data_IF_357528489341
#
_entry.id   IF_357528489341
#
_cell.length_a   1.000
_cell.length_b   1.000
_cell.length_c   1.000
_cell.angle_alpha   90.00
_cell.angle_beta   90.00
_cell.angle_gamma   90.00
#
_symmetry.space_group_name_H-M   'P 1'
#
loop_
_entity.id
_entity.type
_entity.pdbx_description
1 polymer ?
#
# COMPACT_ATOMS: atom_id res chain seq x y z
N UNK A 1 17.64 -62.04 29.99
CA UNK A 1 17.53 -61.53 28.52
C UNK A 1 16.75 -59.91 28.66
N UNK A 2 17.42 -59.09 28.23
CA UNK A 2 17.01 -57.80 28.51
C UNK A 2 16.56 -56.99 27.18
N UNK A 3 15.47 -56.59 27.19
CA UNK A 3 14.91 -56.29 25.75
C UNK A 3 15.04 -54.81 25.95
N UNK A 4 16.30 -54.37 25.09
CA UNK A 4 16.39 -52.90 25.21
C UNK A 4 15.25 -52.49 24.02
N UNK A 5 14.41 -51.63 24.68
CA UNK A 5 13.50 -51.13 23.92
C UNK A 5 13.71 -49.58 22.96
N UNK A 6 14.19 -50.02 21.78
CA UNK A 6 14.94 -48.29 21.12
C UNK A 6 13.43 -47.56 20.68
N UNK A 7 13.29 -46.97 21.40
CA UNK A 7 12.37 -45.75 21.05
C UNK A 7 12.70 -44.64 20.04
N UNK A 8 12.27 -44.81 19.07
CA UNK A 8 12.74 -44.33 17.39
C UNK A 8 12.16 -42.83 17.73
N UNK A 9 12.49 -42.15 18.32
CA UNK A 9 11.81 -40.76 18.62
C UNK A 9 11.93 -39.52 16.77
N UNK A 10 10.67 -40.22 16.49
CA UNK A 10 10.17 -39.30 14.94
C UNK A 10 10.68 -38.09 15.19
N UNK A 11 11.18 -37.58 14.77
CA UNK A 11 11.48 -35.80 14.78
C UNK A 11 10.42 -35.46 13.91
N UNK A 12 9.22 -35.31 13.66
CA UNK A 12 8.33 -34.10 12.67
C UNK A 12 9.09 -32.76 12.56
N UNK A 13 10.00 -32.65 11.50
CA UNK A 13 10.27 -31.53 10.95
C UNK A 13 8.82 -30.94 10.29
N UNK A 14 8.39 -30.32 11.13
CA UNK A 14 7.28 -28.86 10.51
C UNK A 14 8.03 -28.27 8.86
N UNK A 15 7.38 -28.74 8.14
CA UNK A 15 8.31 -27.96 6.70
C UNK A 15 8.32 -26.23 6.87
N UNK A 16 9.21 -25.77 6.91
CA UNK A 16 9.51 -24.30 7.51
C UNK A 16 8.22 -23.90 6.09
N UNK A 17 7.90 -22.89 6.11
CA UNK A 17 7.04 -22.16 5.00
C UNK A 17 8.44 -21.48 3.70
N UNK A 18 8.42 -21.63 2.66
CA UNK A 18 9.16 -20.89 1.64
C UNK A 18 8.42 -19.43 1.39
N UNK A 19 9.40 -18.84 0.37
CA UNK A 19 9.11 -17.33 0.27
C UNK A 19 7.69 -17.44 -0.54
N UNK A 20 7.85 -18.39 -1.51
CA UNK A 20 6.32 -18.43 -2.46
C UNK A 20 4.94 -18.85 -1.47
N UNK A 21 5.20 -19.89 -0.47
CA UNK A 21 4.50 -19.92 0.57
C UNK A 21 3.66 -18.69 1.19
N UNK A 22 4.87 -17.97 1.57
CA UNK A 22 4.50 -16.85 2.20
C UNK A 22 3.49 -15.43 1.13
N UNK A 23 4.60 -15.30 0.21
CA UNK A 23 3.31 -14.38 -0.86
C UNK A 23 2.10 -14.88 -1.02
N UNK A 24 2.59 -16.39 -1.48
CA UNK A 24 0.87 -16.80 -1.15
C UNK A 24 -0.39 -16.52 -0.54
N UNK A 25 0.04 -16.66 0.73
CA UNK A 25 -0.72 -16.25 1.64
C UNK A 25 -1.02 -14.97 1.84
N UNK A 26 -0.38 -13.96 1.54
CA UNK A 26 -0.10 -12.41 1.40
C UNK A 26 -1.50 -12.40 0.67
N UNK A 27 -0.87 -13.23 -0.85
CA UNK A 27 -2.18 -12.97 -1.93
C UNK A 27 -3.47 -12.60 -1.41
N UNK A 28 -3.75 -14.05 -1.20
CA UNK A 28 -4.79 -14.32 -0.20
C UNK A 28 -5.44 -13.75 0.39
N UNK A 29 -4.75 -13.35 1.29
CA UNK A 29 -5.19 -12.53 2.47
C UNK A 29 -5.64 -11.10 2.15
N UNK A 30 -5.18 -10.80 1.03
CA UNK A 30 -5.26 -9.08 0.11
C UNK A 30 -6.40 -9.35 -0.64
N UNK A 31 -6.83 -10.43 -1.51
CA UNK A 31 -7.83 -11.01 -2.01
C UNK A 31 -9.16 -10.92 -1.28
N UNK A 32 -9.12 -11.70 -0.02
CA UNK A 32 -10.07 -11.75 1.07
C UNK A 32 -10.74 -9.97 1.59
N UNK A 33 -9.60 -9.52 1.49
CA UNK A 33 -9.91 -8.04 2.13
C UNK A 33 -11.29 -7.64 1.18
N UNK A 34 -12.00 -6.94 1.73
CA UNK A 34 -12.76 -5.85 0.79
C UNK A 34 -12.62 -4.53 1.19
N UNK A 35 -12.35 -4.32 2.53
CA UNK A 35 -12.23 -2.92 2.98
C UNK A 35 -10.97 -2.72 3.83
N UNK A 36 -10.46 -1.57 3.73
CA UNK A 36 -9.36 -1.19 5.32
C UNK A 36 -9.08 0.11 5.86
N UNK A 37 -8.57 0.27 6.79
CA UNK A 37 -8.92 1.63 7.60
C UNK A 37 -7.70 1.00 8.59
N UNK A 38 -6.95 2.18 8.45
CA UNK A 38 -5.74 1.70 9.28
C UNK A 38 -4.82 3.19 9.78
N UNK A 39 -4.33 3.31 10.55
CA UNK A 39 -3.56 4.78 10.57
C UNK A 39 -2.31 4.27 9.87
N UNK A 40 -1.80 5.18 9.48
CA UNK A 40 -0.24 5.70 9.09
C UNK A 40 0.45 6.44 9.49
N UNK A 41 1.72 5.86 9.52
CA UNK A 41 3.44 6.55 9.49
C UNK A 41 4.18 6.23 8.14
N UNK A 42 4.37 7.62 7.78
CA UNK A 42 5.47 7.63 6.61
C UNK A 42 6.12 8.35 6.78
N UNK A 43 7.81 8.37 6.75
CA UNK A 43 8.77 8.68 6.60
C UNK A 43 9.41 8.77 5.18
N UNK A 44 9.70 9.99 4.72
CA UNK A 44 10.57 9.64 3.43
C UNK A 44 11.65 10.72 3.22
N UNK A 45 12.67 9.68 2.89
CA UNK A 45 14.03 9.75 2.77
C UNK A 45 14.62 10.46 1.72
N UNK A 46 14.79 12.17 1.43
CA UNK A 46 15.33 12.08 -0.33
C UNK A 46 16.91 11.70 0.08
N UNK A 47 17.43 11.44 -1.71
CA UNK A 47 18.74 11.41 -1.17
C UNK A 47 19.46 12.84 -1.59
N UNK A 48 18.33 13.79 -1.94
CA UNK A 48 19.11 15.43 -1.77
C UNK A 48 18.44 16.09 -0.68
N UNK A 49 18.27 15.75 0.72
CA UNK A 49 17.75 16.13 2.15
C UNK A 49 18.03 15.83 2.66
N UNK A 50 19.39 16.12 4.00
CA UNK A 50 19.68 15.09 5.29
C UNK A 50 18.52 14.85 6.03
N UNK A 51 17.12 15.61 6.25
CA UNK A 51 16.22 15.60 7.29
C UNK A 51 15.49 14.63 6.67
N UNK A 52 14.60 13.59 7.21
CA UNK A 52 13.71 12.98 6.98
C UNK A 52 12.34 13.76 7.15
N UNK A 53 11.48 13.82 6.01
CA UNK A 53 9.88 13.90 6.42
C UNK A 53 9.21 12.92 6.92
N UNK A 54 8.75 13.26 8.03
CA UNK A 54 8.35 12.19 8.94
C UNK A 54 6.28 13.18 8.78
N UNK A 55 5.32 11.74 8.55
CA UNK A 55 4.17 12.61 8.20
C UNK A 55 3.21 11.56 8.78
N UNK A 56 1.96 11.22 9.23
CA UNK A 56 1.06 10.85 10.01
C UNK A 56 -0.28 10.64 9.47
N UNK A 57 -1.35 10.03 9.53
CA UNK A 57 -2.93 10.51 8.83
C UNK A 57 -3.17 8.70 8.85
N UNK A 58 -4.33 9.29 8.29
CA UNK A 58 -5.40 7.37 8.16
C UNK A 58 -5.66 7.37 6.85
N UNK A 59 -5.46 6.20 6.44
CA UNK A 59 -5.92 5.50 5.11
C UNK A 59 -7.14 4.77 5.18
N UNK A 60 -7.70 4.55 4.06
CA UNK A 60 -9.05 4.16 3.79
C UNK A 60 -8.84 3.17 2.40
N UNK A 61 -9.31 2.38 2.24
CA UNK A 61 -9.78 1.91 1.13
C UNK A 61 -10.94 0.86 1.02
N UNK A 62 -11.06 0.77 -0.30
CA UNK A 62 -11.96 -0.39 -0.15
C UNK A 62 -12.42 -0.58 -1.72
N UNK A 63 -12.55 -1.75 -2.27
CA UNK A 63 -12.82 -2.27 -3.49
C UNK A 63 -13.48 -2.39 -4.59
N UNK A 64 -13.75 -1.98 -5.77
CA UNK A 64 -12.61 -2.16 -6.45
C UNK A 64 -11.63 -1.18 -6.23
N UNK A 65 -11.70 0.26 -5.71
CA UNK A 65 -11.22 1.57 -6.65
C UNK A 65 -10.96 2.67 -5.72
N UNK A 66 -11.98 2.49 -4.48
CA UNK A 66 -11.87 3.43 -3.47
C UNK A 66 -10.27 3.48 -3.21
N UNK A 67 -9.47 4.49 -2.58
CA UNK A 67 -8.75 4.64 -1.86
C UNK A 67 -8.50 6.24 -1.56
N UNK A 68 -8.38 6.05 -0.57
CA UNK A 68 -7.81 7.80 0.92
C UNK A 68 -6.85 7.45 1.44
N UNK A 69 -5.76 8.56 1.29
CA UNK A 69 -4.98 8.73 2.35
C UNK A 69 -4.98 10.32 2.66
N UNK A 70 -5.77 10.24 4.23
CA UNK A 70 -5.68 11.53 4.99
C UNK A 70 -4.76 11.56 6.15
N UNK A 71 -3.47 12.54 5.43
CA UNK A 71 -2.25 13.33 6.15
C UNK A 71 -2.67 14.07 7.20
N UNK A 72 -2.60 14.30 8.46
CA UNK A 72 -2.77 14.72 9.61
C UNK A 72 -2.10 15.67 10.43
N UNK A 73 -0.61 15.03 10.46
CA UNK A 73 0.78 15.91 10.89
C UNK A 73 2.20 15.31 9.86
N UNK A 74 3.08 16.51 9.76
CA UNK A 74 2.22 18.23 10.32
C UNK A 74 1.72 18.76 9.51
N UNK A 75 0.97 18.33 8.03
CA UNK A 75 0.23 19.14 7.28
C UNK A 75 -0.78 18.81 6.70
N UNK A 76 -2.27 19.03 6.65
CA UNK A 76 -3.37 18.48 6.21
C UNK A 76 -3.15 18.31 4.89
N UNK A 77 -3.25 17.09 4.25
CA UNK A 77 -3.52 16.98 2.73
C UNK A 77 -3.92 15.62 2.61
N UNK A 78 -4.74 15.84 1.20
CA UNK A 78 -5.35 14.51 1.10
C UNK A 78 -5.50 14.07 0.05
N UNK A 79 -5.03 12.60 -0.14
CA UNK A 79 -5.34 11.91 -1.37
C UNK A 79 -6.48 10.94 -1.84
N UNK A 80 -6.92 10.89 -2.98
CA UNK A 80 -8.00 10.21 -2.83
C UNK A 80 -8.08 10.05 -4.51
N UNK A 81 -8.40 8.65 -4.49
CA UNK A 81 -8.60 7.63 -5.95
C UNK A 81 -9.73 7.15 -5.99
N UNK A 82 -10.91 7.57 -6.58
CA UNK A 82 -12.06 7.23 -6.79
C UNK A 82 -12.16 6.94 -8.82
N UNK A 83 -12.83 6.01 -8.63
CA UNK A 83 -13.54 6.07 -10.15
C UNK A 83 -12.32 6.50 -11.34
N UNK A 84 -11.09 6.15 -11.30
CA UNK A 84 -10.12 6.53 -12.28
C UNK A 84 -9.77 8.06 -12.06
N UNK A 85 -10.25 8.55 -11.44
CA UNK A 85 -9.69 9.83 -10.87
C UNK A 85 -9.15 9.62 -9.86
N UNK A 86 -7.99 10.57 -9.68
CA UNK A 86 -7.18 10.75 -8.71
C UNK A 86 -7.08 12.29 -8.05
N UNK A 87 -7.12 12.74 -6.96
CA UNK A 87 -7.17 14.00 -6.36
C UNK A 87 -6.53 14.38 -5.15
N UNK A 88 -5.91 15.31 -5.36
CA UNK A 88 -4.77 15.90 -4.68
C UNK A 88 -4.88 16.99 -3.58
N UNK A 89 -5.34 17.55 -2.85
CA UNK A 89 -5.80 18.42 -2.09
C UNK A 89 -5.42 19.10 -1.05
N UNK A 90 -4.59 20.12 -1.04
CA UNK A 90 -3.41 20.37 0.30
C UNK A 90 -4.91 21.67 0.76
N UNK A 91 -5.60 21.84 1.87
CA UNK A 91 -6.43 22.76 2.40
C UNK A 91 -5.95 24.27 2.66
N UNK A 92 -4.66 24.07 3.34
CA UNK A 92 -4.19 25.29 3.68
C UNK A 92 -3.27 26.40 2.43
N UNK A 93 -3.17 25.90 1.31
CA UNK A 93 -2.59 25.94 0.21
C UNK A 93 -3.82 26.57 -0.79
N UNK A 94 -5.27 26.05 -0.33
CA UNK A 94 -6.04 25.76 -0.90
C UNK A 94 -6.10 25.61 -2.67
N UNK A 95 -5.69 24.43 -2.95
CA UNK A 95 -5.19 24.03 -4.25
C UNK A 95 -5.92 22.49 -4.16
N UNK A 96 -6.45 22.21 -5.51
CA UNK A 96 -6.64 21.25 -5.60
C UNK A 96 -5.88 20.61 -7.17
N UNK A 97 -4.95 19.12 -7.15
CA UNK A 97 -5.03 19.03 -8.46
C UNK A 97 -5.73 17.34 -8.92
N UNK A 98 -6.27 17.73 -9.97
CA UNK A 98 -6.83 16.69 -10.38
C UNK A 98 -6.63 15.89 -11.51
N UNK A 99 -6.39 14.65 -11.81
CA UNK A 99 -5.49 13.68 -12.95
C UNK A 99 -6.91 12.83 -13.25
N UNK A 100 -7.13 12.39 -14.25
CA UNK A 100 -7.55 11.41 -14.93
C UNK A 100 -6.66 10.19 -15.35
N UNK A 101 -6.53 9.21 -14.03
CA UNK A 101 -5.38 8.41 -14.21
C UNK A 101 -5.71 7.51 -16.19
N UNK A 102 -5.25 7.46 -17.00
CA UNK A 102 -5.18 6.54 -17.53
C UNK A 102 -4.65 4.76 -17.21
N UNK A 103 -5.59 4.23 -17.20
CA UNK A 103 -5.54 2.49 -16.41
C UNK A 103 -3.70 2.56 -16.85
N UNK A 104 -2.89 2.78 -17.46
CA UNK A 104 -1.52 2.29 -17.61
C UNK A 104 -0.85 3.14 -17.19
N UNK A 105 -1.05 4.26 -16.55
CA UNK A 105 0.14 5.38 -16.35
C UNK A 105 0.49 5.77 -14.41
N UNK A 106 -0.35 5.14 -13.55
CA UNK A 106 -0.40 5.37 -12.26
C UNK A 106 -1.81 4.82 -11.55
N UNK A 107 -1.41 3.24 -11.80
CA UNK A 107 -1.82 2.73 -10.73
C UNK A 107 -1.12 2.06 -9.76
N UNK A 108 -0.93 3.08 -8.47
CA UNK A 108 0.06 3.56 -7.66
C UNK A 108 0.42 2.00 -7.40
N UNK A 109 1.65 1.75 -6.83
CA UNK A 109 2.03 0.12 -6.85
C UNK A 109 1.27 -0.58 -5.02
N UNK A 110 1.14 0.68 -4.32
CA UNK A 110 0.17 0.20 -3.67
C UNK A 110 -1.26 -0.34 -3.76
N UNK A 111 -2.09 0.49 -4.26
CA UNK A 111 -3.21 0.20 -5.22
C UNK A 111 -3.18 -0.66 -5.83
N UNK A 112 -2.96 -1.28 -6.43
CA UNK A 112 -2.19 -2.57 -7.53
C UNK A 112 -2.21 -3.32 -6.30
N UNK A 113 -0.87 -3.69 -5.29
CA UNK A 113 -0.84 -4.63 -4.47
C UNK A 113 -1.95 -4.74 -3.38
N UNK A 114 -2.87 -4.03 -2.73
CA UNK A 114 -3.97 -3.96 -2.25
C UNK A 114 -5.08 -4.39 -3.01
N UNK A 115 -5.46 -4.03 -4.34
CA UNK A 115 -6.45 -4.52 -4.73
C UNK A 115 -6.77 -5.55 -5.10
N UNK A 116 -5.17 -6.96 -5.09
CA UNK A 116 -4.77 -7.95 -5.64
C UNK A 116 -4.75 -7.83 -7.27
N UNK A 117 -4.51 -6.71 -8.03
CA UNK A 117 -4.25 -6.97 -9.33
C UNK A 117 -3.02 -7.70 -9.60
N UNK A 118 -2.38 -7.12 -8.89
CA UNK A 118 -0.82 -7.75 -8.73
C UNK A 118 -1.00 -9.33 -7.98
N UNK A 119 -0.08 -9.64 -8.74
CA UNK A 119 0.55 -11.10 -8.54
C UNK A 119 1.85 -11.29 -7.83
N UNK A 120 2.26 -11.19 -5.94
CA UNK A 120 3.25 -11.31 -5.91
C UNK A 120 4.61 -12.22 -6.66
N UNK A 121 4.10 -13.40 -7.04
CA UNK A 121 5.01 -14.30 -7.61
C UNK A 121 4.84 -14.34 -8.74
N UNK A 122 4.16 -13.22 -9.84
CA UNK A 122 4.40 -13.57 -11.36
C UNK A 122 4.99 -12.30 -11.57
N UNK A 123 4.60 -10.59 -10.55
CA UNK A 123 5.25 -9.71 -11.29
C UNK A 123 6.02 -9.09 -10.55
N UNK A 124 6.76 -10.02 -9.60
CA UNK A 124 7.84 -9.67 -8.88
C UNK A 124 8.76 -10.79 -8.71
N UNK A 125 10.41 -10.62 -8.18
CA UNK A 125 11.18 -11.57 -7.99
C UNK A 125 11.12 -11.08 -6.41
N UNK A 126 11.13 -12.73 -5.81
CA UNK A 126 11.06 -12.73 -4.41
C UNK A 126 12.42 -12.86 -3.80
N UNK A 127 12.71 -12.38 -2.97
CA UNK A 127 13.43 -12.73 -1.96
C UNK A 127 13.44 -12.88 -0.49
N UNK A 128 14.20 -13.59 0.24
CA UNK A 128 14.05 -13.27 1.57
C UNK A 128 14.91 -12.17 2.20
N UNK A 129 14.22 -11.52 2.90
CA UNK A 129 15.17 -10.38 3.26
C UNK A 129 15.10 -9.66 4.84
N UNK A 130 16.13 -9.34 5.25
CA UNK A 130 16.27 -8.81 6.88
C UNK A 130 16.57 -7.47 6.80
N UNK A 131 15.47 -6.85 7.38
CA UNK A 131 15.54 -5.40 8.03
C UNK A 131 15.24 -4.92 8.85
N UNK A 132 15.90 -3.81 9.60
CA UNK A 132 15.39 -3.49 10.95
C UNK A 132 14.12 -3.66 11.35
N UNK A 133 13.18 -4.10 12.12
CA UNK A 133 12.02 -4.29 12.62
C UNK A 133 11.95 -4.12 14.03
N UNK A 134 10.66 -3.86 14.53
CA UNK A 134 10.33 -3.62 15.69
C UNK A 134 9.48 -5.00 16.24
N UNK A 135 9.01 -5.65 15.39
CA UNK A 135 8.19 -7.06 15.52
C UNK A 135 9.46 -8.17 14.96
N UNK A 136 9.18 -9.12 16.33
CA UNK A 136 10.25 -10.22 15.82
C UNK A 136 9.32 -11.49 15.42
N UNK A 137 8.02 -11.38 15.21
CA UNK A 137 7.63 -12.36 14.26
C UNK A 137 6.47 -11.63 13.21
N UNK A 138 7.43 -11.12 12.47
CA UNK A 138 7.08 -10.92 11.14
C UNK A 138 7.89 -11.75 9.86
N UNK A 139 7.08 -12.22 8.78
CA UNK A 139 7.68 -12.37 7.67
C UNK A 139 8.24 -10.89 7.12
N UNK A 140 9.53 -10.90 6.22
CA UNK A 140 10.38 -10.24 5.57
C UNK A 140 10.65 -10.42 4.33
N UNK A 141 10.00 -9.77 3.25
CA UNK A 141 9.93 -10.10 1.68
C UNK A 141 10.62 -8.98 1.37
N UNK A 142 11.29 -8.83 0.02
CA UNK A 142 11.88 -8.25 -0.52
C UNK A 142 11.33 -8.25 -2.33
N UNK A 143 11.14 -7.59 -2.70
CA UNK A 143 10.02 -7.72 -4.32
C UNK A 143 10.31 -6.51 -5.15
N UNK A 144 11.18 -7.02 -6.15
CA UNK A 144 11.71 -6.55 -7.07
C UNK A 144 10.98 -7.00 -8.43
N UNK A 145 9.89 -5.70 -9.09
CA UNK A 145 9.36 -5.65 -10.23
C UNK A 145 10.16 -6.29 -11.35
N UNK A 146 9.50 -7.51 -11.77
CA UNK A 146 9.57 -7.71 -12.96
C UNK A 146 10.18 -6.85 -14.65
N UNK A 147 8.79 -5.71 -14.37
CA UNK A 147 8.68 -4.90 -15.42
C UNK A 147 9.17 -3.41 -15.04
N UNK A 148 9.87 -2.72 -15.72
CA UNK A 148 10.58 -1.34 -15.07
C UNK A 148 9.12 -0.52 -14.68
N UNK A 149 9.32 0.17 -13.60
CA UNK A 149 8.01 1.48 -13.34
C UNK A 149 8.84 2.10 -11.97
N UNK A 150 8.14 2.52 -11.49
CA UNK A 150 8.52 3.56 -10.85
C UNK A 150 9.46 3.28 -9.51
N UNK A 151 9.36 2.02 -8.98
CA UNK A 151 10.34 1.79 -8.12
C UNK A 151 11.23 0.60 -8.05
N UNK A 152 12.73 0.78 -7.75
CA UNK A 152 13.42 -0.42 -8.13
C UNK A 152 13.28 -1.19 -7.23
N UNK A 153 13.30 -1.67 -5.92
CA UNK A 153 12.66 -2.96 -5.38
C UNK A 153 11.31 -2.32 -4.23
N UNK A 154 10.94 -2.98 -3.83
CA UNK A 154 9.80 -2.71 -2.05
C UNK A 154 10.33 -3.90 -1.43
N UNK A 155 10.60 -3.29 0.05
CA UNK A 155 10.86 -4.31 1.17
C UNK A 155 9.34 -4.25 1.56
N UNK A 156 9.03 -5.66 1.90
CA UNK A 156 7.18 -5.89 2.97
C UNK A 156 7.79 -6.48 4.61
N UNK A 157 6.98 -5.89 5.32
CA UNK A 157 6.95 -7.11 6.96
C UNK A 157 5.59 -7.00 6.68
N UNK A 158 5.30 -8.22 7.36
CA UNK A 158 3.87 -9.46 6.75
C UNK A 158 3.99 -9.59 8.76
N UNK A 159 2.66 -9.78 8.88
CA UNK A 159 2.40 -10.19 10.10
C UNK A 159 2.30 -11.34 10.05
N UNK A 160 3.20 -12.31 10.83
CA UNK A 160 2.62 -13.65 10.46
C UNK A 160 1.47 -14.38 10.87
N UNK A 161 0.39 -13.92 11.90
CA UNK A 161 -0.69 -14.00 12.09
C UNK A 161 -1.93 -13.58 11.32
N UNK A 162 -2.15 -12.53 10.88
CA UNK A 162 -3.06 -11.85 10.41
C UNK A 162 -2.54 -12.12 8.37
N UNK A 163 -1.22 -11.93 8.38
CA UNK A 163 -0.83 -11.95 6.88
C UNK A 163 -0.95 -10.44 6.20
N UNK A 164 -1.37 -9.47 7.09
CA UNK A 164 -1.38 -8.33 6.43
C UNK A 164 -0.18 -7.67 6.38
N UNK A 165 0.17 -6.68 5.42
CA UNK A 165 1.27 -5.71 5.50
C UNK A 165 1.18 -4.84 6.28
N UNK A 166 2.46 -5.19 7.30
CA UNK A 166 2.38 -3.84 8.78
C UNK A 166 3.13 -2.88 8.03
N UNK A 167 4.83 -3.17 7.21
CA UNK A 167 5.25 -2.21 6.73
C UNK A 167 5.60 -2.31 5.08
N UNK A 168 5.82 -1.24 4.58
CA UNK A 168 6.32 -1.43 2.76
C UNK A 168 6.92 0.02 3.27
N UNK A 169 8.16 -0.91 2.19
CA UNK A 169 9.58 0.40 2.38
C UNK A 169 9.55 0.53 0.48
N UNK A 170 9.27 1.22 -0.09
CA UNK A 170 9.66 1.78 -1.58
C UNK A 170 11.17 2.44 -1.95
N UNK A 171 11.98 1.79 -2.70
CA UNK A 171 13.08 2.15 -3.01
C UNK A 171 12.94 2.99 -4.42
N UNK A 172 12.70 4.12 -5.15
CA UNK A 172 12.74 4.48 -6.60
C UNK A 172 14.39 4.71 -7.23
N UNK A 173 14.01 4.93 -8.40
CA UNK A 173 15.30 4.88 -9.26
C UNK A 173 16.01 6.03 -8.73
N UNK A 174 15.96 7.19 -7.93
CA UNK A 174 16.67 8.64 -7.51
C UNK A 174 17.66 8.18 -6.10
N UNK A 175 17.17 6.97 -5.35
CA UNK A 175 17.53 6.77 -4.51
C UNK A 175 16.86 7.63 -3.30
N UNK A 176 15.65 7.81 -3.36
CA UNK A 176 14.69 8.07 -2.31
C UNK A 176 14.13 6.91 -1.74
N UNK A 177 13.48 7.00 -0.70
CA UNK A 177 13.06 6.07 0.09
C UNK A 177 11.50 6.30 0.77
N UNK A 178 10.65 5.71 1.02
CA UNK A 178 9.20 5.94 1.11
C UNK A 178 8.80 4.61 2.28
N UNK A 179 8.95 5.25 3.44
CA UNK A 179 8.86 4.13 4.43
C UNK A 179 7.30 4.34 4.93
N UNK A 180 6.61 3.30 5.19
CA UNK A 180 5.09 3.09 5.23
C UNK A 180 4.91 2.26 6.54
N UNK A 181 4.37 2.84 7.84
CA UNK A 181 4.06 1.43 9.25
C UNK A 181 2.70 1.54 9.16
N UNK A 182 1.69 0.70 9.11
CA UNK A 182 0.34 0.49 9.68
C UNK A 182 0.23 -0.02 10.35
N UNK A 183 -0.94 0.90 11.14
CA UNK A 183 -1.13 0.54 13.13
C UNK A 183 -3.08 0.24 13.08
N UNK A 184 -3.37 -0.34 14.14
CA UNK A 184 -4.42 -0.20 14.13
C UNK A 184 -5.71 -0.67 12.79
N UNK A 185 -4.97 -1.68 11.83
CA UNK A 185 -5.25 -2.09 11.29
C UNK A 185 -6.66 -2.80 10.68
N UNK A 186 -7.96 -2.24 10.11
CA UNK A 186 -9.40 -3.51 10.56
C UNK A 186 -9.65 -3.28 8.88
N UNK A 187 -9.87 -4.53 8.71
CA UNK A 187 -10.45 -5.12 7.18
C UNK A 187 -11.78 -5.49 7.54
N UNK A 188 -12.36 -5.62 6.42
CA UNK A 188 -13.81 -6.31 6.01
C UNK A 188 -14.86 -4.90 6.76
N UNK A 189 -14.30 -3.46 7.10
CA UNK A 189 -15.12 -2.97 8.07
C UNK A 189 -16.09 -1.90 6.82
N UNK A 190 -17.39 -1.98 7.23
CA UNK A 190 -17.94 -0.96 6.61
C UNK A 190 -17.93 0.27 6.58
N UNK A 191 -17.90 0.90 5.67
CA UNK A 191 -16.63 2.34 5.32
C UNK A 191 -18.02 3.24 4.26
N UNK A 192 -18.78 3.92 5.09
CA UNK A 192 -20.05 4.73 4.31
C UNK A 192 -19.01 5.57 3.29
N UNK A 193 -19.96 6.29 1.98
CA UNK A 193 -19.34 6.40 0.97
C UNK A 193 -18.78 8.04 1.13
N UNK A 194 -19.23 8.52 2.23
CA UNK A 194 -18.88 9.72 2.65
C UNK A 194 -17.43 10.00 2.89
N UNK A 195 -16.74 8.81 3.62
CA UNK A 195 -15.27 8.70 3.93
C UNK A 195 -14.51 8.75 2.19
N UNK A 196 -15.21 8.59 1.27
CA UNK A 196 -14.34 8.43 0.10
C UNK A 196 -15.48 10.08 -0.77
N UNK A 197 -16.03 10.88 -0.11
CA UNK A 197 -16.08 12.66 -0.65
C UNK A 197 -15.00 13.52 0.18
N UNK A 198 -14.85 14.68 -1.09
CA UNK A 198 -14.06 15.39 -1.11
C UNK A 198 -14.89 16.68 -0.93
N UNK A 199 -14.87 17.27 0.09
CA UNK A 199 -15.32 18.86 0.11
C UNK A 199 -14.61 19.83 -0.31
N UNK A 200 -15.13 20.37 -0.91
CA UNK A 200 -13.88 21.68 -1.80
C UNK A 200 -14.46 23.05 -1.40
N UNK A 201 -14.27 23.72 -0.58
CA UNK A 201 -14.31 25.27 -0.73
C UNK A 201 -14.72 26.15 -2.10
N UNK A 202 -15.48 26.47 -2.27
CA UNK A 202 -15.43 27.45 -3.76
C UNK A 202 -14.25 28.36 -3.81
N UNK A 203 -13.49 28.42 -2.85
CA UNK A 203 -12.40 29.54 -3.10
C UNK A 203 -11.13 28.67 -3.58
N UNK A 204 -11.31 27.41 -3.74
CA UNK A 204 -10.01 26.53 -3.77
C UNK A 204 -10.06 26.48 -5.54
N UNK A 205 -8.38 26.78 -5.54
CA UNK A 205 -7.67 26.70 -7.26
C UNK A 205 -7.51 25.38 -7.51
N UNK A 206 -8.43 24.61 -8.71
CA UNK A 206 -8.44 23.63 -9.10
C UNK A 206 -7.19 23.61 -10.83
N UNK A 207 -6.58 22.80 -10.74
CA UNK A 207 -5.64 22.19 -11.37
C UNK A 207 -5.76 21.18 -11.86
N UNK A 208 -6.18 20.91 -13.51
CA UNK A 208 -6.23 20.40 -13.98
C UNK A 208 -5.35 19.52 -14.78
N UNK A 209 -4.83 18.15 -15.14
CA UNK A 209 -3.95 17.71 -15.75
C UNK A 209 -4.46 17.48 -17.17
N UNK A 210 -3.71 17.44 -18.34
CA UNK A 210 -3.81 17.54 -19.44
C UNK A 210 -4.76 16.19 -20.08
N UNK A 211 -4.26 14.97 -19.09
CA UNK A 211 -5.04 13.75 -19.12
C UNK A 211 -6.40 13.54 -18.89
N UNK A 212 -6.96 14.97 -17.91
CA UNK A 212 -8.24 14.57 -17.75
C UNK A 212 -9.09 15.64 -18.38
N UNK A 213 -8.68 16.45 -19.18
CA UNK A 213 -9.26 17.09 -20.20
C UNK A 213 -9.65 16.46 -21.74
N UNK A 214 -8.86 14.87 -21.51
CA UNK A 214 -9.11 14.52 -23.19
C UNK A 214 -10.27 13.38 -22.38
N UNK A 215 -10.73 13.51 -21.33
CA UNK A 215 -11.80 11.91 -20.88
C UNK A 215 -13.40 12.61 -20.75
N UNK A 216 -12.97 13.87 -21.21
CA UNK A 216 -14.65 14.89 -20.67
C UNK A 216 -14.84 14.82 -21.64
N UNK A 217 -14.53 14.51 -22.89
CA UNK A 217 -15.77 14.03 -24.30
C UNK A 217 -16.99 13.21 -24.31
N UNK A 218 -16.68 12.56 -22.66
CA UNK A 218 -17.70 11.38 -23.01
C UNK A 218 -18.45 11.22 -21.62
N UNK A 219 -18.67 12.11 -20.64
CA UNK A 219 -18.99 12.27 -19.32
C UNK A 219 -19.46 13.43 -18.68
N UNK A 220 -20.39 13.73 -19.06
CA UNK A 220 -21.59 14.72 -18.01
C UNK A 220 -21.61 14.41 -16.65
N UNK A 221 -21.18 15.90 -15.98
CA UNK A 221 -21.72 15.83 -14.56
C UNK A 221 -21.89 14.80 -13.52
N UNK A 222 -20.54 14.61 -12.79
CA UNK A 222 -20.52 14.00 -11.80
C UNK A 222 -20.77 14.69 -10.68
N UNK A 223 -21.47 14.92 -9.68
CA UNK A 223 -20.94 16.79 -8.80
C UNK A 223 -20.45 15.54 -7.97
N UNK A 224 -19.66 15.92 -7.38
CA UNK A 224 -18.67 15.28 -5.81
C UNK A 224 -18.89 15.66 -4.54
#
# INVERSE_FOLDING_TARGET
>A
MKHIICLLLLTLLSPSLTIEDIALKVERKLRSVQSIQANFDQIFYSSSISTPLREKGKFYFKKPDLMKWEYKDPEEKIFLYKEGVFLFYIPEDKELFRSSLSKETYESEILSLLSGKKRLKDDYLLESNSFPSENQKAWQLKLTPREEGEYTYILLEIDEKTWLIRKAIFFDWAGNKSEFRFSQIKTNVRLPKKVFELKIPPDVEIFEDESYKKNDYGQKNTQF
#
